data_IF_364702270655
#
_entry.id   IF_364702270655
#
_cell.length_a   1.000
_cell.length_b   1.000
_cell.length_c   1.000
_cell.angle_alpha   90.00
_cell.angle_beta   90.00
_cell.angle_gamma   90.00
#
_symmetry.space_group_name_H-M   'P 1'
#
loop_
_entity.id
_entity.type
_entity.pdbx_description
1 polymer ?
#
# COMPACT_ATOMS: atom_id res chain seq x y z
N UNK A 1 -0.13 -6.72 0.22
CA UNK A 1 0.70 -7.69 -0.56
C UNK A 1 0.78 -8.88 -1.33
N UNK A 2 0.06 -9.98 -0.12
CA UNK A 2 -0.46 -11.04 -0.09
C UNK A 2 -1.29 -11.08 -1.21
N UNK A 3 -2.76 -10.43 -1.41
CA UNK A 3 -3.33 -10.80 -2.52
C UNK A 3 -3.40 -10.87 -3.86
N UNK A 4 -2.50 -9.65 -4.06
CA UNK A 4 -1.87 -9.31 -5.26
C UNK A 4 -0.54 -10.22 -5.79
N UNK A 5 -0.17 -11.17 -4.78
CA UNK A 5 1.30 -11.63 -4.89
C UNK A 5 0.32 -13.11 -5.62
N UNK A 6 -0.69 -13.30 -4.76
CA UNK A 6 -1.23 -14.75 -5.19
C UNK A 6 -1.85 -14.56 -6.29
N UNK A 7 -2.86 -13.26 -6.16
CA UNK A 7 -3.15 -13.18 -7.99
C UNK A 7 -2.08 -12.94 -9.55
N UNK A 8 -0.75 -12.76 -8.86
CA UNK A 8 -0.08 -12.49 -10.08
C UNK A 8 0.90 -14.43 -10.14
N UNK A 9 0.07 -15.06 -9.33
CA UNK A 9 0.90 -16.69 -9.44
C UNK A 9 0.17 -17.29 -10.60
N UNK A 10 1.39 -17.25 -11.93
CA UNK A 10 1.09 -17.91 -12.91
C UNK A 10 1.32 -17.09 -14.02
N UNK A 11 1.79 -15.71 -13.63
CA UNK A 11 2.50 -15.05 -14.63
C UNK A 11 4.15 -14.95 -14.76
N UNK A 12 4.32 -14.19 -15.66
CA UNK A 12 5.92 -14.36 -16.37
C UNK A 12 6.93 -13.79 -15.46
N UNK A 13 5.75 -12.73 -14.45
CA UNK A 13 6.71 -11.85 -13.69
C UNK A 13 7.81 -12.60 -12.44
N UNK A 14 8.73 -12.02 -12.46
CA UNK A 14 9.53 -12.41 -11.25
C UNK A 14 9.10 -12.02 -9.97
N UNK A 15 9.84 -12.83 -9.05
CA UNK A 15 9.37 -12.67 -7.98
C UNK A 15 9.66 -11.42 -7.21
N UNK A 16 10.43 -11.26 -7.18
CA UNK A 16 10.74 -9.56 -7.28
C UNK A 16 9.69 -8.16 -7.79
N UNK A 17 9.94 -8.99 -9.04
CA UNK A 17 8.14 -7.57 -9.64
C UNK A 17 7.03 -8.14 -9.19
N UNK A 18 6.58 -8.97 -8.86
CA UNK A 18 4.90 -9.76 -8.01
C UNK A 18 5.35 -8.94 -6.51
N UNK A 19 6.38 -8.54 -5.45
CA UNK A 19 6.65 -7.74 -4.67
C UNK A 19 6.80 -6.25 -5.10
N UNK A 20 7.21 -5.90 -5.64
CA UNK A 20 7.09 -4.55 -6.21
C UNK A 20 5.79 -4.29 -6.72
N UNK A 21 4.73 -4.45 -7.75
CA UNK A 21 3.67 -4.64 -8.22
C UNK A 21 3.00 -4.28 -6.70
N UNK A 22 2.50 -5.66 -6.27
CA UNK A 22 1.88 -5.35 -4.51
C UNK A 22 2.33 -4.26 -3.43
N UNK A 23 3.86 -3.87 -3.42
CA UNK A 23 4.04 -2.25 -2.90
C UNK A 23 3.83 -1.57 -3.75
N UNK A 24 3.78 -1.19 -4.94
CA UNK A 24 3.42 -0.06 -6.04
C UNK A 24 1.35 0.33 -6.22
N UNK A 25 1.00 -0.69 -5.57
CA UNK A 25 -0.33 -0.46 -6.04
C UNK A 25 -1.12 0.84 -4.68
N UNK A 26 -1.38 1.47 -4.96
CA UNK A 26 -2.00 2.53 -4.30
C UNK A 26 -3.16 1.92 -3.74
N UNK A 27 -2.86 1.91 -1.83
CA UNK A 27 -3.71 1.41 -1.09
C UNK A 27 -4.51 2.40 -0.41
N UNK A 28 -4.02 3.81 -0.42
CA UNK A 28 -4.61 4.64 0.56
C UNK A 28 -5.93 5.60 0.05
N UNK A 29 -6.27 5.39 -0.99
CA UNK A 29 -7.50 6.47 -1.42
C UNK A 29 -8.57 5.18 -0.90
N UNK A 30 -8.56 4.15 -1.23
CA UNK A 30 -9.24 3.10 -0.65
C UNK A 30 -9.64 2.90 0.82
N UNK A 31 -8.61 2.89 1.62
CA UNK A 31 -8.61 2.86 2.77
C UNK A 31 -8.86 4.48 3.83
N UNK A 32 -9.10 5.61 3.04
CA UNK A 32 -9.30 7.01 3.51
C UNK A 32 -11.09 6.46 3.49
N UNK A 33 -11.83 6.62 1.98
CA UNK A 33 -13.03 5.75 1.81
C UNK A 33 -13.63 4.79 2.72
N UNK A 34 -12.72 4.20 2.81
CA UNK A 34 -13.32 2.58 4.13
C UNK A 34 -13.47 3.38 5.65
N UNK A 35 -12.27 4.01 5.74
CA UNK A 35 -12.25 4.59 7.54
C UNK A 35 -13.58 6.27 7.88
N UNK A 36 -13.62 6.50 6.00
CA UNK A 36 -14.74 7.63 6.25
C UNK A 36 -15.97 7.00 6.23
N UNK A 37 -16.24 5.95 5.69
CA UNK A 37 -17.59 5.11 5.85
C UNK A 37 -17.84 4.69 7.53
N UNK A 38 -16.93 4.22 7.99
CA UNK A 38 -17.20 3.35 8.99
C UNK A 38 -17.32 4.05 10.22
N UNK A 39 -16.31 5.91 9.69
CA UNK A 39 -16.85 6.71 10.63
C UNK A 39 -18.30 7.57 10.87
N UNK A 40 -18.90 7.48 9.47
CA UNK A 40 -19.93 8.02 9.46
C UNK A 40 -21.22 7.20 10.18
N UNK A 41 -20.72 5.72 10.37
CA UNK A 41 -21.75 4.42 10.89
C UNK A 41 -21.30 4.34 12.44
N UNK A 42 -20.67 5.20 12.82
CA UNK A 42 -20.75 4.80 14.26
C UNK A 42 -21.34 5.84 15.42
N UNK A 43 -22.02 4.98 16.50
CA UNK A 43 -23.03 6.31 17.47
C UNK A 43 -22.10 7.28 17.77
N UNK A 44 -22.14 8.39 18.45
CA UNK A 44 -21.72 9.92 18.30
C UNK A 44 -20.58 9.19 19.81
N UNK A 45 -20.78 8.36 20.23
CA UNK A 45 -20.43 7.81 22.11
C UNK A 45 -19.00 7.71 22.07
N UNK A 46 -18.11 6.83 20.70
CA UNK A 46 -17.14 6.60 20.17
C UNK A 46 -16.41 7.21 19.36
N UNK A 47 -16.81 8.31 18.56
CA UNK A 47 -16.45 9.37 17.38
C UNK A 47 -15.39 10.13 17.70
N UNK A 48 -14.70 10.17 18.84
CA UNK A 48 -13.53 11.21 18.93
C UNK A 48 -12.23 10.11 18.93
N UNK A 49 -12.11 9.15 19.29
CA UNK A 49 -11.45 7.42 19.80
C UNK A 49 -11.27 7.33 18.14
N UNK A 50 -12.15 6.70 17.39
CA UNK A 50 -11.75 6.05 16.35
C UNK A 50 -11.75 7.27 15.36
N UNK A 51 -12.28 8.29 15.40
CA UNK A 51 -11.01 9.16 14.29
C UNK A 51 -9.99 9.80 14.14
N UNK A 52 -9.22 10.10 15.52
CA UNK A 52 -8.24 10.03 16.35
C UNK A 52 -7.54 8.82 15.78
N UNK A 53 -7.82 7.53 15.64
CA UNK A 53 -7.26 6.13 15.31
C UNK A 53 -7.15 6.09 14.00
N UNK A 54 -7.97 6.73 13.02
CA UNK A 54 -8.74 6.28 11.45
C UNK A 54 -7.49 7.18 11.03
N UNK A 55 -7.25 8.66 11.50
CA UNK A 55 -6.32 9.63 11.04
C UNK A 55 -5.28 9.45 11.33
N UNK A 56 -4.39 8.47 12.50
CA UNK A 56 -2.92 8.30 12.61
C UNK A 56 -2.77 6.93 11.79
N UNK A 57 -3.37 6.38 11.94
CA UNK A 57 -3.26 5.09 10.96
C UNK A 57 -2.87 5.36 9.64
N UNK A 58 -3.79 5.90 8.74
CA UNK A 58 -4.17 6.38 7.85
C UNK A 58 -3.03 7.12 6.86
N UNK A 59 -2.64 8.43 8.19
CA UNK A 59 -1.70 9.09 7.57
C UNK A 59 -0.06 8.57 7.92
N UNK A 60 -0.52 7.66 8.83
CA UNK A 60 1.21 6.98 9.41
C UNK A 60 1.50 5.83 8.17
N UNK A 61 0.75 5.24 7.54
CA UNK A 61 0.32 4.33 5.83
C UNK A 61 0.25 5.15 4.99
N UNK A 62 0.09 6.37 4.94
CA UNK A 62 0.50 7.12 3.77
C UNK A 62 2.03 7.13 3.74
N UNK A 63 2.56 7.45 4.64
CA UNK A 63 4.42 8.11 5.19
C UNK A 63 4.71 6.99 4.80
N UNK A 64 4.13 5.78 5.59
CA UNK A 64 5.57 4.32 4.95
C UNK A 64 5.07 3.54 3.71
N UNK A 65 4.15 4.33 3.10
CA UNK A 65 4.16 3.52 1.36
C UNK A 65 4.70 4.56 0.77
N UNK A 66 3.99 6.09 0.98
CA UNK A 66 5.01 7.05 -0.08
C UNK A 66 6.13 7.53 0.43
N UNK A 67 7.38 6.96 0.87
CA UNK A 67 8.22 7.37 1.29
C UNK A 67 8.87 5.50 0.78
N UNK A 68 8.37 4.32 1.65
CA UNK A 68 9.01 3.21 1.14
C UNK A 68 8.69 2.33 -0.10
N UNK A 69 7.91 2.97 -0.75
CA UNK A 69 7.74 2.61 -2.08
C UNK A 69 8.59 2.96 -3.30
N UNK A 70 8.97 4.51 -3.22
CA UNK A 70 10.02 4.83 -3.84
C UNK A 70 11.47 4.07 -3.61
N UNK A 71 11.43 4.05 -2.72
CA UNK A 71 12.59 3.45 -1.63
C UNK A 71 13.08 1.89 -2.54
N UNK A 72 11.79 1.28 -2.18
CA UNK A 72 12.20 -0.19 -3.05
C UNK A 72 12.31 -0.18 -4.17
N UNK A 73 11.57 0.57 -4.92
CA UNK A 73 12.15 0.68 -6.91
C UNK A 73 13.26 1.20 -7.01
N UNK A 74 13.75 2.08 -6.23
CA UNK A 74 14.94 2.37 -6.70
C UNK A 74 16.26 1.24 -6.19
N UNK A 75 16.15 1.12 -4.98
CA UNK A 75 16.86 -0.55 -4.62
C UNK A 75 16.71 -1.50 -5.25
N UNK A 76 16.06 -2.14 -6.13
CA UNK A 76 15.28 -2.69 -6.99
C UNK A 76 16.36 -2.76 -8.28
N UNK A 77 16.11 -1.31 -8.33
CA UNK A 77 16.83 -0.82 -9.74
C UNK A 77 18.19 -1.12 -9.79
N UNK A 78 18.98 -0.98 -8.15
CA UNK A 78 20.48 -0.98 -8.40
C UNK A 78 20.89 -2.34 -8.04
N UNK A 79 20.03 -3.24 -7.58
CA UNK A 79 20.54 -4.54 -7.60
C UNK A 79 19.96 -5.46 -8.55
N UNK A 80 19.21 -5.07 -10.15
CA UNK A 80 19.26 -5.07 -11.90
C UNK A 80 19.73 -3.91 -12.68
N UNK A 81 20.95 -3.87 -12.57
CA UNK A 81 21.42 -2.91 -13.33
C UNK A 81 21.61 -3.71 -14.83
N UNK A 82 20.66 -3.53 -15.54
CA UNK A 82 20.98 -4.04 -16.68
C UNK A 82 19.52 -4.66 -17.29
N UNK A 83 17.84 -4.42 -17.19
CA UNK A 83 16.91 -5.24 -17.72
C UNK A 83 16.14 -4.32 -18.07
N UNK A 84 16.45 -3.17 -18.48
CA UNK A 84 15.93 -1.73 -19.21
C UNK A 84 15.87 -1.52 -20.42
N UNK A 85 15.92 -2.82 -21.10
CA UNK A 85 16.15 -2.62 -22.72
C UNK A 85 16.47 -4.03 -23.10
N UNK A 86 15.40 -4.58 -23.13
CA UNK A 86 14.69 -5.42 -24.39
C UNK A 86 13.24 -4.99 -25.08
#
# INVERSE_FOLDING_TARGET
MIPVVVALLGSTFSWHDRLLVGWLGPRDTTSIVFGLLAFNALPNDEQVDSLTMVVVVVLGSVVLHGLGAPAAARTYARLHPGQTGR
#
